data_IF_242644171788
#
_entry.id   IF_242644171788
#
_cell.length_a   1.000
_cell.length_b   1.000
_cell.length_c   1.000
_cell.angle_alpha   90.00
_cell.angle_beta   90.00
_cell.angle_gamma   90.00
#
_symmetry.space_group_name_H-M   'P 1'
#
loop_
_entity.id
_entity.type
_entity.pdbx_description
1 polymer ?
#
# COMPACT_ATOMS: atom_id res chain seq x y z
N UNK A 1 -14.13 11.76 -3.86
CA UNK A 1 -13.32 12.57 -3.11
C UNK A 1 -13.96 13.71 -2.91
N UNK A 2 -14.28 14.64 -4.22
CA UNK A 2 -15.12 16.18 -3.88
C UNK A 2 -15.99 15.95 -2.65
N UNK A 3 -16.60 15.20 -2.60
CA UNK A 3 -17.72 15.72 -1.66
C UNK A 3 -17.36 15.24 -0.41
N UNK A 4 -16.49 14.54 0.25
CA UNK A 4 -15.64 13.58 0.97
C UNK A 4 -14.71 15.14 1.50
N UNK A 5 -14.38 15.79 0.80
CA UNK A 5 -13.34 16.79 0.88
C UNK A 5 -14.11 18.18 1.62
N UNK A 6 -15.32 18.09 1.09
CA UNK A 6 -16.30 18.94 1.43
C UNK A 6 -16.95 18.83 2.59
N UNK A 7 -17.17 17.52 2.74
CA UNK A 7 -17.67 17.30 4.46
C UNK A 7 -16.80 17.18 5.03
N UNK A 8 -15.18 16.74 5.14
CA UNK A 8 -13.84 17.49 6.07
C UNK A 8 -13.57 18.81 6.53
N UNK A 9 -14.44 19.53 5.14
CA UNK A 9 -13.86 21.32 5.06
C UNK A 9 -15.09 21.80 6.34
N UNK A 10 -16.50 21.18 5.79
CA UNK A 10 -17.78 21.78 6.93
C UNK A 10 -17.27 21.29 8.52
N UNK A 11 -17.26 20.13 8.69
CA UNK A 11 -16.85 19.87 10.11
C UNK A 11 -15.31 20.25 10.60
N UNK A 12 -14.25 20.72 9.72
CA UNK A 12 -13.13 21.15 10.23
C UNK A 12 -12.96 22.83 9.45
N UNK A 13 -13.23 24.13 9.38
CA UNK A 13 -13.57 24.95 8.78
C UNK A 13 -12.10 25.26 9.00
N UNK A 14 -11.17 25.25 9.78
CA UNK A 14 -9.58 25.54 9.92
C UNK A 14 -9.00 24.82 9.32
N UNK A 15 -8.99 23.25 8.63
CA UNK A 15 -7.81 22.75 8.67
C UNK A 15 -7.49 22.66 6.94
N UNK A 16 -6.26 22.49 6.83
CA UNK A 16 -5.93 22.52 5.57
C UNK A 16 -5.86 20.64 5.36
N UNK A 17 -6.76 20.42 4.58
CA UNK A 17 -7.13 19.16 3.82
C UNK A 17 -5.66 18.52 2.73
N UNK A 18 -5.13 17.54 3.13
CA UNK A 18 -3.99 16.86 2.12
C UNK A 18 -4.02 15.83 2.01
N UNK A 19 -4.28 15.62 0.70
CA UNK A 19 -4.66 13.91 0.37
C UNK A 19 -2.93 13.92 -0.55
N UNK A 20 -3.28 12.86 -0.18
CA UNK A 20 -1.81 11.55 0.00
C UNK A 20 -1.85 10.74 -1.79
N UNK A 21 -0.61 10.55 -2.81
CA UNK A 21 -1.09 10.37 -3.73
C UNK A 21 -1.04 8.73 -3.93
N UNK A 22 -1.50 8.17 -4.79
CA UNK A 22 -1.29 6.57 -4.80
C UNK A 22 0.56 6.29 -5.48
N UNK A 23 0.98 5.16 -4.58
CA UNK A 23 2.63 4.81 -5.43
C UNK A 23 2.62 3.41 -6.22
N UNK A 24 3.37 3.69 -7.25
CA UNK A 24 3.38 1.92 -7.71
C UNK A 24 3.65 0.68 -7.11
N UNK A 25 2.78 -0.47 -6.97
CA UNK A 25 3.22 -1.09 -5.96
C UNK A 25 4.01 -2.43 -6.50
N UNK A 26 4.01 -2.14 -7.46
CA UNK A 26 5.55 -2.86 -8.11
C UNK A 26 5.79 -2.49 -9.13
N UNK A 27 7.00 -2.62 -9.92
CA UNK A 27 8.19 -2.28 -10.93
C UNK A 27 9.05 -3.44 -11.50
N UNK A 28 9.32 -2.85 -12.52
CA UNK A 28 10.55 -3.69 -13.57
C UNK A 28 11.64 -4.00 -12.37
N UNK A 29 12.06 -2.96 -11.14
CA UNK A 29 12.98 -3.45 -10.21
C UNK A 29 12.78 -4.47 -9.24
N UNK A 30 11.28 -4.65 -9.00
CA UNK A 30 11.10 -5.46 -8.10
C UNK A 30 11.84 -7.24 -8.27
N UNK A 31 12.14 -7.70 -7.08
CA UNK A 31 12.68 -8.96 -7.26
C UNK A 31 11.50 -9.73 -7.43
N UNK A 32 11.52 -10.56 -8.67
CA UNK A 32 10.36 -11.24 -9.34
C UNK A 32 9.81 -12.62 -8.61
N UNK A 33 11.64 -13.33 -8.15
CA UNK A 33 11.34 -13.90 -6.96
C UNK A 33 10.22 -14.22 -5.76
N UNK A 34 11.01 -12.86 -4.88
CA UNK A 34 10.14 -12.25 -3.68
C UNK A 34 8.88 -12.24 -3.77
N UNK A 35 8.65 -11.02 -5.02
CA UNK A 35 6.90 -10.97 -5.62
C UNK A 35 6.43 -12.05 -5.38
N UNK A 36 6.72 -13.12 -6.64
CA UNK A 36 5.61 -14.23 -6.68
C UNK A 36 5.70 -15.07 -4.84
N UNK A 37 7.08 -15.26 -4.53
CA UNK A 37 6.66 -15.89 -2.99
C UNK A 37 5.48 -15.05 -1.97
N UNK A 38 5.74 -13.72 -2.28
CA UNK A 38 4.60 -12.56 -1.91
C UNK A 38 3.17 -12.88 -2.17
N UNK A 39 2.88 -13.53 -3.48
CA UNK A 39 1.96 -13.86 -4.08
C UNK A 39 1.02 -15.34 -3.61
N UNK A 40 2.10 -16.24 -3.39
CA UNK A 40 1.91 -17.40 -3.00
C UNK A 40 1.85 -17.22 -1.70
N UNK A 41 2.33 -16.52 -0.25
CA UNK A 41 1.96 -16.35 0.87
C UNK A 41 0.69 -16.02 0.87
N UNK A 42 -0.13 -14.34 0.04
CA UNK A 42 -0.99 -14.19 0.15
C UNK A 42 -2.11 -15.48 -0.20
N UNK A 43 -1.86 -16.00 -0.99
CA UNK A 43 -2.97 -17.12 -1.25
C UNK A 43 -2.38 -18.15 -0.38
N UNK A 44 -2.40 -18.34 0.87
CA UNK A 44 -2.32 -19.28 1.39
C UNK A 44 -1.62 -20.65 1.45
N UNK A 45 -0.78 -20.37 0.39
CA UNK A 45 -0.17 -21.54 -0.65
C UNK A 45 0.39 -22.52 0.66
N UNK A 46 0.09 -23.95 0.32
CA UNK A 46 1.45 -24.58 1.03
C UNK A 46 2.95 -24.60 1.50
N UNK A 47 3.09 -24.34 1.89
CA UNK A 47 4.86 -23.84 2.91
C UNK A 47 5.56 -25.12 1.98
N UNK A 48 5.66 -26.16 2.62
CA UNK A 48 6.22 -27.31 1.52
C UNK A 48 6.13 -27.61 -0.35
N UNK A 49 5.34 -27.02 -0.38
CA UNK A 49 4.98 -26.59 -1.58
C UNK A 49 5.76 -25.77 -2.70
N UNK A 50 5.83 -24.49 -1.87
CA UNK A 50 6.27 -23.05 -2.24
C UNK A 50 8.32 -23.13 -2.99
N UNK A 51 9.00 -24.08 -2.92
CA UNK A 51 10.05 -24.10 -3.35
C UNK A 51 9.58 -25.28 -4.94
N UNK A 52 9.02 -25.81 -4.99
CA UNK A 52 8.73 -26.39 -6.02
C UNK A 52 7.82 -25.61 -6.74
N UNK A 53 6.85 -24.57 -6.28
CA UNK A 53 5.99 -23.75 -7.28
C UNK A 53 7.21 -22.42 -7.58
N UNK A 54 7.84 -22.03 -6.81
CA UNK A 54 8.64 -20.94 -6.66
C UNK A 54 9.92 -21.26 -7.50
N UNK A 55 10.08 -22.26 -9.02
CA UNK A 55 11.26 -22.41 -9.38
C UNK A 55 11.61 -21.63 -10.57
N UNK A 56 12.35 -21.78 -10.71
CA UNK A 56 12.97 -20.57 -12.45
C UNK A 56 12.03 -20.86 -13.91
N UNK A 57 11.48 -22.35 -14.41
CA UNK A 57 10.51 -22.70 -14.97
C UNK A 57 9.25 -22.01 -14.86
N UNK A 58 8.30 -22.11 -13.20
CA UNK A 58 6.90 -21.00 -13.20
C UNK A 58 7.32 -19.90 -13.47
N UNK A 59 8.63 -19.43 -12.81
CA UNK A 59 8.41 -17.97 -12.54
C UNK A 59 8.29 -17.34 -14.44
N UNK A 60 9.41 -18.02 -14.88
CA UNK A 60 9.31 -17.44 -16.62
C UNK A 60 8.37 -18.04 -17.26
N UNK A 61 7.76 -19.23 -17.42
CA UNK A 61 6.54 -19.34 -18.42
C UNK A 61 5.22 -18.77 -18.15
N UNK A 62 4.85 -18.26 -16.10
CA UNK A 62 4.32 -17.94 -16.15
C UNK A 62 4.01 -16.78 -15.47
N UNK A 63 4.91 -16.71 -14.70
CA UNK A 63 4.61 -15.70 -13.77
C UNK A 63 5.36 -13.98 -14.42
N UNK A 64 6.21 -14.32 -15.10
CA UNK A 64 7.14 -13.13 -15.91
C UNK A 64 5.34 -12.15 -16.91
N UNK A 65 4.65 -13.09 -17.21
CA UNK A 65 3.53 -12.43 -17.89
C UNK A 65 2.33 -11.87 -17.26
N UNK A 66 2.14 -12.27 -15.85
CA UNK A 66 1.11 -12.14 -14.52
C UNK A 66 1.83 -10.50 -14.05
N UNK A 67 3.16 -10.47 -14.24
CA UNK A 67 4.31 -9.65 -13.51
C UNK A 67 3.79 -8.72 -14.60
N UNK A 68 4.61 -8.63 -15.51
CA UNK A 68 4.30 -7.30 -16.84
C UNK A 68 3.02 -6.84 -16.75
N UNK A 69 1.62 -7.99 -16.57
CA UNK A 69 0.48 -7.35 -16.59
C UNK A 69 0.16 -6.22 -15.46
N UNK A 70 0.38 -6.97 -14.74
CA UNK A 70 0.69 -5.96 -12.43
C UNK A 70 1.18 -4.69 -13.07
N UNK A 71 2.52 -4.71 -13.40
CA UNK A 71 3.20 -3.31 -13.36
C UNK A 71 2.73 -2.78 -14.44
N UNK A 72 1.98 -2.60 -15.19
CA UNK A 72 1.22 -1.88 -16.35
C UNK A 72 0.61 -1.42 -15.62
N UNK A 73 -0.79 -2.19 -15.03
CA UNK A 73 -1.59 -1.76 -14.36
C UNK A 73 -1.47 -1.06 -13.12
N UNK A 74 -0.68 -1.13 -12.58
CA UNK A 74 0.38 -0.52 -11.27
C UNK A 74 0.13 1.36 -11.81
N UNK A 75 0.98 1.29 -12.92
CA UNK A 75 1.26 2.01 -13.31
C UNK A 75 0.35 3.48 -13.52
N UNK A 76 -0.95 2.54 -14.61
CA UNK A 76 -2.04 3.12 -15.02
C UNK A 76 -2.66 3.78 -13.66
N UNK A 77 -2.91 2.92 -12.72
CA UNK A 77 -3.70 3.32 -11.51
C UNK A 77 -2.99 4.17 -10.96
N UNK A 78 -1.81 4.65 -10.53
CA UNK A 78 -0.79 5.85 -10.17
C UNK A 78 -1.07 6.92 -11.00
N UNK A 79 -1.06 7.45 -12.03
CA UNK A 79 -1.09 8.24 -13.66
C UNK A 79 -2.66 8.65 -13.21
N UNK A 80 -3.70 7.85 -13.26
CA UNK A 80 -4.80 7.93 -12.83
C UNK A 80 -5.34 8.60 -11.92
N UNK A 81 -4.88 8.11 -11.00
CA UNK A 81 -5.60 8.44 -9.88
C UNK A 81 -4.97 9.49 -9.26
N UNK A 82 -3.71 9.86 -9.58
CA UNK A 82 -2.92 11.60 -9.11
C UNK A 82 -3.81 12.09 -9.93
N UNK A 83 -4.12 12.05 -11.05
CA UNK A 83 -4.86 12.89 -12.33
C UNK A 83 -6.28 13.42 -11.22
N UNK A 84 -6.71 12.58 -11.38
CA UNK A 84 -8.06 12.63 -10.36
C UNK A 84 -8.30 13.26 -9.23
N UNK A 85 -7.25 12.34 -8.27
CA UNK A 85 -6.72 13.31 -7.09
C UNK A 85 -6.92 14.74 -7.32
N UNK A 86 -5.79 15.46 -8.11
CA UNK A 86 -5.78 16.52 -8.47
C UNK A 86 -6.92 17.57 -9.45
N UNK A 87 -7.60 16.65 -9.68
CA UNK A 87 -9.02 17.77 -10.39
C UNK A 87 -9.73 17.71 -9.41
N UNK A 88 -9.86 16.52 -8.08
CA UNK A 88 -11.19 16.77 -7.42
C UNK A 88 -10.55 18.28 -6.57
N UNK A 89 -9.03 18.10 -5.97
CA UNK A 89 -8.19 19.06 -5.39
C UNK A 89 -9.03 20.45 -5.81
N UNK A 90 -8.43 20.74 -7.00
CA UNK A 90 -8.85 21.89 -7.96
C UNK A 90 -10.14 22.51 -8.44
N UNK A 91 -10.76 21.64 -7.98
CA UNK A 91 -12.24 21.58 -8.22
C UNK A 91 -12.98 22.13 -6.92
N UNK A 92 -12.17 21.53 -5.73
CA UNK A 92 -12.82 22.08 -4.80
C UNK A 92 -11.85 23.53 -4.13
N UNK A 93 -10.88 23.63 -4.56
CA UNK A 93 -10.52 25.36 -4.32
C UNK A 93 -11.08 26.31 -4.86
N UNK A 94 -11.28 25.87 -6.34
CA UNK A 94 -12.15 27.16 -7.04
C UNK A 94 -13.76 27.05 -6.82
N UNK A 95 -14.09 25.94 -5.84
CA UNK A 95 -15.54 26.33 -5.13
C UNK A 95 -14.92 26.98 -3.84
N UNK A 96 -14.24 26.76 -3.02
CA UNK A 96 -14.38 27.26 -1.73
C UNK A 96 -13.47 28.78 -1.74
N UNK A 97 -14.14 29.62 -0.68
CA UNK A 97 -13.86 30.85 -0.48
C UNK A 97 -12.14 30.94 -0.30
N UNK A 98 -11.40 29.50 0.18
CA UNK A 98 -10.05 29.64 0.69
C UNK A 98 -9.64 28.19 0.30
N UNK A 99 -8.47 28.30 -0.48
CA UNK A 99 -7.81 27.60 -1.30
C UNK A 99 -7.37 26.59 -0.17
N UNK A 100 -7.59 25.21 0.29
CA UNK A 100 -7.31 24.61 1.51
C UNK A 100 -7.28 23.03 1.35
N UNK A 101 -7.38 22.59 0.08
CA UNK A 101 -6.96 21.19 -0.38
C UNK A 101 -5.30 21.62 -0.85
N UNK A 102 -4.56 20.21 -0.49
CA UNK A 102 -3.84 20.12 -1.05
C UNK A 102 -3.50 18.83 -1.74
N UNK A 103 -2.57 18.75 -3.16
CA UNK A 103 -2.13 17.50 -3.03
C UNK A 103 -0.53 16.98 -3.06
N UNK A 104 -0.18 15.92 -2.12
CA UNK A 104 1.18 15.44 -1.21
C UNK A 104 1.32 14.21 -2.56
N UNK A 105 2.13 14.41 -3.43
CA UNK A 105 2.97 13.57 -4.19
C UNK A 105 3.35 12.12 -3.08
N UNK A 106 3.37 11.25 -3.30
CA UNK A 106 3.84 9.94 -2.67
C UNK A 106 5.29 9.57 -2.80
N UNK A 107 6.03 9.93 -1.75
CA UNK A 107 7.64 9.52 -1.84
C UNK A 107 7.90 7.94 -2.57
N UNK A 108 7.02 7.33 -2.72
CA UNK A 108 7.53 5.86 -2.64
C UNK A 108 7.35 5.66 -4.30
N UNK A 109 8.69 5.57 -5.27
CA UNK A 109 8.55 5.42 -6.45
C UNK A 109 8.91 3.95 -7.02
N UNK A 110 9.51 4.00 -8.91
CA UNK A 110 9.83 2.74 -9.08
C UNK A 110 10.61 1.91 -8.18
N UNK A 111 11.72 2.43 -8.04
CA UNK A 111 13.27 1.71 -7.08
C UNK A 111 12.64 1.68 -5.58
N UNK A 112 11.98 2.44 -5.28
CA UNK A 112 11.55 2.20 -4.03
C UNK A 112 10.18 1.24 -3.26
N UNK A 113 9.40 0.75 -4.56
CA UNK A 113 8.05 -0.22 -4.53
C UNK A 113 8.38 -1.45 -3.68
N UNK A 114 7.34 -2.39 -4.16
CA UNK A 114 6.98 -3.38 -3.58
C UNK A 114 8.45 -4.02 -3.91
N UNK A 115 9.06 -4.74 -2.72
CA UNK A 115 10.25 -6.12 -3.28
C UNK A 115 11.24 -5.50 -4.36
N UNK A 116 11.53 -4.37 -4.00
CA UNK A 116 12.61 -3.73 -4.82
C UNK A 116 13.88 -3.67 -3.97
N UNK A 117 15.17 -3.74 -4.33
CA UNK A 117 16.49 -3.72 -3.14
C UNK A 117 15.60 -2.96 -2.24
N UNK A 118 16.07 -1.40 -2.18
CA UNK A 118 16.19 -0.45 -1.60
C UNK A 118 14.42 -0.15 -1.27
N UNK A 119 13.65 -1.33 -0.88
CA UNK A 119 12.09 -0.72 -0.73
C UNK A 119 11.76 0.02 1.14
N UNK A 120 10.53 0.90 0.61
CA UNK A 120 10.24 1.58 1.67
C UNK A 120 9.12 0.69 2.28
N UNK A 121 8.86 -0.10 2.02
CA UNK A 121 7.48 -1.13 1.99
C UNK A 121 8.21 -2.23 2.61
N UNK A 122 7.04 -2.56 4.08
CA UNK A 122 7.06 -3.64 4.76
C UNK A 122 7.30 -5.12 3.79
N UNK A 123 8.04 -6.36 3.47
CA UNK A 123 8.08 -6.83 3.55
C UNK A 123 7.82 -8.70 3.89
N UNK A 124 7.90 -9.58 3.21
CA UNK A 124 7.87 -10.84 3.70
C UNK A 124 9.44 -11.23 3.77
N UNK A 125 9.67 -11.29 5.37
CA UNK A 125 10.83 -11.58 5.45
C UNK A 125 10.80 -13.79 5.43
N UNK A 126 11.99 -13.80 6.85
CA UNK A 126 11.92 -15.27 6.86
C UNK A 126 10.59 -16.12 8.02
N UNK A 127 10.45 -17.19 6.61
CA UNK A 127 9.76 -18.14 6.96
C UNK A 127 7.79 -17.26 7.10
N UNK A 128 8.00 -15.78 5.96
CA UNK A 128 6.89 -15.63 6.21
C UNK A 128 6.51 -14.93 6.37
N UNK A 129 6.99 -14.50 7.40
CA UNK A 129 7.06 -13.37 8.95
C UNK A 129 6.76 -11.74 8.06
N UNK A 130 6.27 -10.75 8.46
CA UNK A 130 5.95 -9.80 7.94
C UNK A 130 7.33 -9.56 8.66
N UNK A 131 8.19 -8.11 7.66
CA UNK A 131 9.26 -7.49 8.48
C UNK A 131 9.08 -6.51 9.23
N UNK A 132 7.49 -6.15 9.79
CA UNK A 132 7.39 -5.22 10.59
C UNK A 132 7.65 -5.99 11.37
N UNK A 133 7.69 -4.92 13.28
CA UNK A 133 8.09 -5.07 14.48
C UNK A 133 7.09 -5.53 14.86
N UNK A 134 5.86 -5.07 14.97
CA UNK A 134 4.71 -5.48 15.15
C UNK A 134 4.01 -7.11 14.70
N UNK A 135 4.81 -7.47 13.91
CA UNK A 135 4.59 -9.03 13.47
C UNK A 135 3.81 -10.08 14.28
N UNK A 136 4.16 -10.36 15.58
CA UNK A 136 4.17 -11.65 16.67
C UNK A 136 2.40 -10.84 16.84
N UNK A 137 2.63 -9.86 17.69
CA UNK A 137 1.76 -9.23 17.92
C UNK A 137 0.16 -9.69 17.21
N UNK A 138 0.47 -9.11 15.96
CA UNK A 138 -0.64 -8.69 15.41
C UNK A 138 -1.06 -10.24 14.57
N UNK A 139 -0.12 -11.51 14.79
CA UNK A 139 -0.21 -12.63 14.62
C UNK A 139 -1.45 -12.98 15.75
N UNK A 140 -0.79 -12.84 16.83
CA UNK A 140 -1.65 -13.63 17.96
C UNK A 140 -3.09 -12.86 18.10
N UNK A 141 -3.55 -11.31 17.95
CA UNK A 141 -4.50 -11.02 17.72
C UNK A 141 -5.34 -11.26 16.20
N UNK A 142 -4.65 -11.47 15.55
CA UNK A 142 -5.58 -11.87 13.51
C UNK A 142 -6.12 -13.28 14.20
N UNK A 143 -5.40 -14.26 14.91
CA UNK A 143 -5.76 -15.84 15.03
C UNK A 143 -7.00 -15.74 16.33
N UNK A 144 -6.63 -14.61 17.32
CA UNK A 144 -7.80 -14.51 18.61
C UNK A 144 -9.22 -13.79 18.03
N UNK A 145 -9.22 -12.76 17.65
CA UNK A 145 -10.20 -11.86 16.63
C UNK A 145 -10.96 -12.70 15.37
N UNK A 146 -10.17 -12.89 14.80
CA UNK A 146 -10.96 -13.49 13.46
C UNK A 146 -11.81 -14.92 14.02
N UNK A 147 -10.83 -15.66 14.60
CA UNK A 147 -11.91 -16.90 15.59
C UNK A 147 -12.99 -17.08 15.65
N UNK A 148 -12.74 -15.17 16.86
CA UNK A 148 -13.91 -15.05 17.52
C UNK A 148 -15.57 -14.48 16.42
N UNK A 149 -14.81 -13.34 15.42
CA UNK A 149 -15.69 -13.07 14.62
C UNK A 149 -16.32 -14.33 13.95
N UNK A 150 -15.51 -15.73 13.53
CA UNK A 150 -16.09 -16.47 12.70
C UNK A 150 -17.34 -17.32 13.45
N UNK A 151 -16.86 -17.34 14.90
CA UNK A 151 -17.71 -17.93 16.00
C UNK A 151 -19.00 -16.97 16.17
N UNK A 152 -18.94 -15.88 16.29
CA UNK A 152 -19.85 -14.79 16.37
C UNK A 152 -21.18 -14.68 15.26
N UNK A 153 -20.11 -14.42 14.03
CA UNK A 153 -20.91 -14.45 12.94
C UNK A 153 -21.27 -15.08 11.84
N UNK A 154 -20.32 -16.20 12.06
CA UNK A 154 -20.43 -17.27 11.14
C UNK A 154 -19.21 -16.91 9.51
N UNK A 155 -18.68 -15.37 9.78
CA UNK A 155 -17.82 -14.50 8.43
C UNK A 155 -16.61 -15.25 8.76
N UNK A 156 -16.34 -16.05 7.65
CA UNK A 156 -14.39 -16.34 7.42
C UNK A 156 -13.93 -15.45 6.86
N UNK A 157 -13.17 -15.10 7.48
CA UNK A 157 -11.50 -14.42 6.93
C UNK A 157 -10.58 -15.20 6.96
N UNK A 158 -9.57 -15.14 5.97
CA UNK A 158 -8.51 -15.80 6.05
C UNK A 158 -7.41 -15.03 6.82
N UNK A 159 -7.39 -15.54 7.92
CA UNK A 159 -6.68 -15.59 9.02
C UNK A 159 -4.87 -14.78 8.67
N UNK A 160 -4.45 -15.95 7.22
CA UNK A 160 -3.43 -15.33 7.29
C UNK A 160 -3.00 -13.83 6.46
N UNK A 161 -4.36 -13.27 5.46
CA UNK A 161 -4.01 -12.48 5.13
C UNK A 161 -3.91 -11.41 5.94
N UNK A 162 -4.21 -11.54 7.35
CA UNK A 162 -4.41 -10.51 8.36
C UNK A 162 -3.30 -10.84 8.93
N UNK A 163 -2.17 -11.82 9.40
CA UNK A 163 -1.03 -12.10 9.88
C UNK A 163 0.09 -11.23 9.13
N UNK A 164 -0.37 -11.09 7.51
CA UNK A 164 0.47 -10.00 6.79
C UNK A 164 -0.04 -8.73 6.01
N UNK A 165 -1.06 -8.15 6.86
CA UNK A 165 -1.62 -7.26 6.37
C UNK A 165 -0.58 -5.84 6.10
N UNK A 166 0.54 -5.76 7.57
CA UNK A 166 1.65 -5.13 6.61
C UNK A 166 2.39 -4.93 5.37
N UNK A 167 2.22 -6.06 4.95
CA UNK A 167 2.91 -6.51 3.57
C UNK A 167 2.56 -5.04 2.28
N UNK A 168 3.99 -4.46 2.18
CA UNK A 168 3.29 -3.47 1.08
C UNK A 168 2.85 -1.89 1.35
N UNK A 169 2.92 -2.19 2.66
CA UNK A 169 2.48 -0.84 3.50
C UNK A 169 3.69 0.14 3.70
N UNK A 170 4.04 1.28 4.43
CA UNK A 170 5.29 2.10 4.29
C UNK A 170 5.67 0.81 5.83
N UNK A 171 7.39 0.95 5.30
CA UNK A 171 7.96 0.61 6.64
C UNK A 171 8.31 2.12 7.27
N UNK A 172 9.16 1.88 8.37
CA UNK A 172 9.64 3.10 9.46
C UNK A 172 10.17 4.12 8.49
N UNK A 173 11.16 3.84 7.67
CA UNK A 173 11.54 4.92 6.64
C UNK A 173 10.59 5.12 5.90
N UNK A 174 9.80 4.26 5.16
CA UNK A 174 9.06 4.98 4.24
C UNK A 174 8.03 5.91 4.45
N UNK A 175 7.69 5.55 6.06
CA UNK A 175 6.71 6.45 7.27
C UNK A 175 7.54 7.75 7.29
N UNK A 176 8.99 7.65 7.40
CA UNK A 176 9.49 9.01 7.56
C UNK A 176 9.74 9.88 6.26
N UNK A 177 9.90 9.19 5.28
CA UNK A 177 9.54 9.79 3.53
C UNK A 177 8.26 10.17 3.65
N UNK A 178 7.13 9.91 4.07
CA UNK A 178 5.96 10.28 3.85
C UNK A 178 5.67 11.47 5.12
N UNK A 179 6.16 11.64 6.31
CA UNK A 179 5.82 12.76 7.08
C UNK A 179 6.90 14.00 6.41
N UNK A 180 7.80 13.26 5.99
CA UNK A 180 9.09 14.66 5.42
C UNK A 180 8.35 15.24 4.04
N UNK A 181 7.88 14.49 3.08
CA UNK A 181 6.66 14.92 2.16
C UNK A 181 5.36 15.62 2.50
N UNK A 182 4.97 15.60 3.04
CA UNK A 182 3.19 16.18 3.40
C UNK A 182 4.52 17.44 4.44
N UNK A 183 5.13 17.40 5.37
CA UNK A 183 5.74 18.64 5.41
C UNK A 183 6.37 19.09 4.67
N UNK A 184 7.26 19.34 3.89
CA UNK A 184 7.32 20.13 2.34
C UNK A 184 6.43 20.74 2.05
N UNK A 185 4.99 20.20 1.60
CA UNK A 185 3.95 20.64 1.02
C UNK A 185 3.40 21.64 1.94
N UNK A 186 3.30 21.43 3.14
CA UNK A 186 2.25 21.85 4.26
C UNK A 186 3.09 23.35 4.84
N UNK A 187 4.48 23.24 4.21
CA UNK A 187 5.38 24.56 5.18
C UNK A 187 4.25 25.77 4.78
N UNK A 188 3.76 25.85 3.57
CA UNK A 188 3.36 27.38 3.27
C UNK A 188 2.05 27.88 4.35
N UNK A 189 1.54 26.69 4.70
CA UNK A 189 0.31 26.88 5.45
C UNK A 189 0.20 26.94 6.82
N UNK A 190 1.87 26.45 7.61
CA UNK A 190 2.22 26.50 8.96
C UNK A 190 3.60 27.85 8.92
N UNK A 191 3.48 28.44 8.91
CA UNK A 191 5.10 29.35 8.88
C UNK A 191 5.45 29.58 10.44
#
# INVERSE_FOLDING_TARGET
>A
MFELMEHAALNNPNAIIAIVGYFPIISNVSVGSRVFNGWLESMAFPRPLKPVANNVMTRTLIFNKIKRKVIRLSNIWVRESDRNLRLAIEKFNLRSTNSRAVFIPTPITTDTCFETPNTLLFRLGRKGRSEDSLYESRRDDCRRELSELKRSTGLKYPVRYCEIASVGHPNQAGARAYADATRKVLTPFFP
#
